data_IF_085333214487
#
_entry.id   IF_085333214487
#
_cell.length_a   1.000
_cell.length_b   1.000
_cell.length_c   1.000
_cell.angle_alpha   90.00
_cell.angle_beta   90.00
_cell.angle_gamma   90.00
#
_symmetry.space_group_name_H-M   'P 1'
#
loop_
_entity.id
_entity.type
_entity.pdbx_description
1 polymer ?
#
# COMPACT_ATOMS: atom_id res chain seq x y z
N UNK A 1 19.72 9.72 -24.68
CA UNK A 1 18.99 10.87 -24.71
C UNK A 1 17.55 10.84 -25.30
N UNK A 2 17.86 10.02 -26.53
CA UNK A 2 16.75 10.20 -27.46
C UNK A 2 15.37 8.85 -26.62
N UNK A 3 15.79 8.13 -26.43
CA UNK A 3 14.56 7.29 -25.30
C UNK A 3 13.96 7.98 -24.37
N UNK A 4 14.49 9.07 -23.52
CA UNK A 4 13.89 9.74 -23.24
C UNK A 4 13.15 11.24 -23.15
N UNK A 5 13.18 11.38 -24.68
CA UNK A 5 12.83 12.61 -25.43
C UNK A 5 11.82 11.63 -25.65
N UNK A 6 11.43 10.34 -26.62
CA UNK A 6 10.43 9.62 -26.96
C UNK A 6 9.31 9.15 -25.93
N UNK A 7 9.92 8.72 -24.19
CA UNK A 7 9.15 8.89 -23.75
C UNK A 7 8.23 10.03 -23.01
N UNK A 8 9.00 11.32 -23.15
CA UNK A 8 8.39 12.39 -22.97
C UNK A 8 7.41 12.99 -23.87
N UNK A 9 7.16 12.78 -25.29
CA UNK A 9 6.90 12.87 -26.12
C UNK A 9 6.29 11.86 -27.08
N UNK A 10 5.36 11.24 -26.23
CA UNK A 10 4.94 9.40 -27.02
C UNK A 10 3.65 10.04 -27.78
N UNK A 11 3.67 9.74 -28.79
CA UNK A 11 2.45 10.02 -30.04
C UNK A 11 2.01 8.83 -30.20
N UNK A 12 2.50 7.61 -29.80
CA UNK A 12 2.32 6.30 -30.32
C UNK A 12 0.94 5.96 -29.58
N UNK A 13 1.26 6.11 -27.81
CA UNK A 13 0.25 5.32 -26.67
C UNK A 13 -0.74 6.02 -26.47
N UNK A 14 -1.58 7.14 -27.00
CA UNK A 14 -2.74 7.76 -27.11
C UNK A 14 -2.99 8.08 -28.65
N UNK A 15 -3.58 8.20 -29.29
CA UNK A 15 -4.07 8.16 -30.93
C UNK A 15 -4.59 10.17 -30.57
N UNK A 16 -4.25 10.46 -31.43
CA UNK A 16 -3.97 12.36 -31.66
C UNK A 16 -3.35 13.05 -30.09
N UNK A 17 -2.82 12.40 -29.24
CA UNK A 17 -2.12 13.48 -28.22
C UNK A 17 -0.60 12.76 -28.00
N UNK A 18 0.12 13.98 -28.05
CA UNK A 18 1.41 13.70 -27.45
C UNK A 18 1.30 13.90 -25.95
N UNK A 19 1.83 13.07 -25.43
CA UNK A 19 1.44 12.48 -24.10
C UNK A 19 3.26 12.46 -22.91
N UNK A 20 3.48 12.67 -22.26
CA UNK A 20 4.37 12.07 -21.09
C UNK A 20 3.92 11.21 -20.69
N UNK A 21 4.57 10.10 -20.91
CA UNK A 21 4.27 9.16 -20.25
C UNK A 21 5.00 8.74 -18.66
N UNK A 22 5.76 9.66 -18.59
CA UNK A 22 6.41 9.73 -17.01
C UNK A 22 5.05 10.46 -15.99
N UNK A 23 4.42 11.40 -16.96
CA UNK A 23 3.22 12.07 -16.11
C UNK A 23 2.50 11.02 -15.66
N UNK A 24 1.99 10.69 -17.42
CA UNK A 24 0.75 10.16 -17.37
C UNK A 24 0.23 8.34 -16.56
N UNK A 25 1.56 7.80 -16.62
CA UNK A 25 1.60 6.64 -16.64
C UNK A 25 2.63 5.70 -15.24
N UNK A 26 2.94 7.06 -14.81
CA UNK A 26 4.30 6.52 -13.70
C UNK A 26 5.50 5.34 -14.06
N UNK A 27 5.93 5.49 -15.29
CA UNK A 27 7.27 4.88 -15.96
C UNK A 27 8.40 4.68 -15.59
N UNK A 28 8.27 5.22 -13.86
CA UNK A 28 9.62 5.74 -13.48
C UNK A 28 10.74 4.13 -13.29
N UNK A 29 9.99 3.75 -12.46
CA UNK A 29 10.90 2.03 -12.34
C UNK A 29 11.41 1.52 -13.54
N UNK A 30 10.97 1.79 -14.84
CA UNK A 30 11.46 1.19 -16.38
C UNK A 30 12.59 2.04 -16.78
N UNK A 31 12.11 3.24 -16.74
CA UNK A 31 13.63 4.48 -17.31
C UNK A 31 14.82 4.22 -15.99
N UNK A 32 14.61 4.05 -14.66
CA UNK A 32 15.46 3.39 -13.66
C UNK A 32 16.57 2.70 -13.83
N UNK A 33 15.58 1.47 -14.10
CA UNK A 33 16.05 0.04 -14.52
C UNK A 33 16.47 0.03 -15.73
N UNK A 34 15.61 0.33 -17.15
CA UNK A 34 16.90 0.70 -17.63
C UNK A 34 17.97 1.48 -17.79
N UNK A 35 18.33 2.28 -17.65
CA UNK A 35 19.77 2.90 -16.81
C UNK A 35 20.83 1.91 -16.34
N UNK A 36 20.23 1.19 -14.55
CA UNK A 36 21.00 0.12 -14.47
C UNK A 36 21.00 -1.04 -15.40
N UNK A 37 20.42 -1.41 -16.34
CA UNK A 37 20.42 -2.54 -17.48
C UNK A 37 21.76 -2.29 -18.11
N UNK A 38 21.64 -1.22 -18.45
CA UNK A 38 23.03 -0.72 -19.83
C UNK A 38 24.04 -0.87 -18.76
N UNK A 39 24.23 -0.43 -17.40
CA UNK A 39 25.47 -0.31 -16.56
C UNK A 39 25.63 -1.95 -16.74
N UNK A 40 24.75 -2.72 -16.24
CA UNK A 40 25.09 -4.07 -16.18
C UNK A 40 25.49 -4.98 -17.47
N UNK A 41 24.75 -4.38 -18.12
CA UNK A 41 25.25 -4.99 -19.86
C UNK A 41 26.49 -4.79 -20.03
N UNK A 42 26.90 -3.44 -20.44
CA UNK A 42 28.41 -2.21 -20.20
C UNK A 42 30.06 -3.36 -19.23
N UNK A 43 28.99 -3.71 -18.31
CA UNK A 43 30.06 -3.77 -17.14
C UNK A 43 30.20 -5.91 -17.90
N UNK A 44 29.30 -6.30 -17.91
CA UNK A 44 29.21 -7.72 -18.11
C UNK A 44 29.64 -8.31 -19.70
N UNK A 45 29.46 -7.13 -20.60
CA UNK A 45 30.40 -7.46 -22.05
C UNK A 45 32.00 -7.30 -21.64
N UNK A 46 32.24 -6.22 -20.92
CA UNK A 46 33.36 -5.96 -20.73
C UNK A 46 34.33 -7.19 -19.70
N UNK A 47 33.53 -8.08 -19.16
CA UNK A 47 34.23 -9.08 -18.58
C UNK A 47 33.48 -10.81 -19.67
N UNK A 48 33.02 -10.25 -20.23
CA UNK A 48 32.93 -11.64 -21.40
C UNK A 48 32.51 -12.73 -20.24
N UNK A 49 31.01 -11.98 -19.37
CA UNK A 49 30.15 -13.25 -18.57
C UNK A 49 28.84 -13.62 -19.56
N UNK A 50 28.78 -14.42 -20.01
CA UNK A 50 27.20 -15.44 -20.62
C UNK A 50 26.55 -14.83 -19.66
N UNK A 51 25.71 -14.08 -20.19
CA UNK A 51 24.12 -13.66 -19.13
C UNK A 51 22.91 -14.03 -19.23
N UNK A 52 23.46 -14.68 -20.56
CA UNK A 52 21.87 -15.36 -21.22
C UNK A 52 22.16 -16.68 -21.98
N UNK A 53 21.40 -17.56 -22.30
CA UNK A 53 20.83 -18.65 -23.04
C UNK A 53 20.11 -18.45 -23.79
N UNK A 54 20.32 -18.57 -25.07
CA UNK A 54 18.91 -18.86 -26.15
C UNK A 54 18.72 -20.57 -26.33
N UNK A 55 17.18 -20.42 -26.77
CA UNK A 55 16.91 -22.01 -27.13
C UNK A 55 15.94 -21.77 -28.09
N UNK A 56 16.10 -22.36 -29.30
CA UNK A 56 15.01 -22.44 -30.74
C UNK A 56 14.07 -23.69 -29.81
N UNK A 57 13.08 -22.71 -30.29
CA UNK A 57 11.91 -23.87 -29.46
C UNK A 57 10.73 -24.06 -30.69
N UNK A 58 10.75 -25.41 -30.91
CA UNK A 58 9.65 -25.91 -32.02
C UNK A 58 8.31 -26.23 -31.20
N UNK A 59 7.69 -25.25 -31.62
CA UNK A 59 6.17 -25.00 -30.89
C UNK A 59 5.31 -25.83 -31.31
N UNK A 60 5.36 -26.85 -32.36
CA UNK A 60 4.19 -28.06 -32.78
C UNK A 60 3.59 -27.12 -34.25
N UNK A 61 2.63 -27.75 -34.24
CA UNK A 61 1.69 -27.48 -35.14
C UNK A 61 2.00 -26.72 -36.15
N UNK A 62 2.61 -27.01 -37.22
CA UNK A 62 3.66 -26.30 -38.09
C UNK A 62 3.87 -25.36 -38.14
N UNK A 63 4.02 -23.94 -37.10
CA UNK A 63 4.31 -23.31 -36.82
C UNK A 63 5.80 -23.08 -36.16
N UNK A 64 6.49 -21.67 -37.18
CA UNK A 64 7.65 -21.93 -37.01
C UNK A 64 8.09 -21.77 -35.42
N UNK A 65 9.70 -22.15 -35.83
CA UNK A 65 10.19 -21.93 -34.60
C UNK A 65 10.63 -21.03 -33.70
N UNK A 66 10.43 -20.58 -32.75
CA UNK A 66 10.93 -18.73 -32.01
C UNK A 66 11.78 -19.33 -31.30
N UNK A 67 12.52 -18.26 -31.03
CA UNK A 67 14.12 -17.92 -30.36
C UNK A 67 13.47 -17.77 -28.73
N UNK A 68 13.81 -18.32 -28.22
CA UNK A 68 13.74 -17.97 -26.37
C UNK A 68 14.89 -17.98 -25.54
N UNK A 69 14.97 -16.44 -25.70
CA UNK A 69 16.39 -15.79 -24.50
C UNK A 69 16.02 -16.46 -23.29
N UNK A 70 17.04 -17.09 -22.21
CA UNK A 70 16.86 -16.98 -20.77
C UNK A 70 17.85 -16.99 -20.06
N UNK A 71 17.25 -15.84 -18.98
CA UNK A 71 18.68 -15.06 -18.21
C UNK A 71 18.66 -13.62 -17.77
N UNK A 72 19.63 -13.15 -16.67
CA UNK A 72 19.27 -11.77 -16.46
C UNK A 72 19.80 -10.82 -17.54
N UNK A 73 20.85 -11.34 -18.96
CA UNK A 73 21.19 -10.60 -19.97
C UNK A 73 20.09 -10.33 -20.62
N UNK A 74 18.52 -11.41 -20.68
CA UNK A 74 17.47 -10.80 -21.16
C UNK A 74 17.07 -9.35 -20.42
N UNK A 75 16.29 -8.14 -21.37
CA UNK A 75 15.37 -7.19 -20.05
C UNK A 75 13.83 -7.60 -20.02
N UNK A 76 13.52 -8.73 -20.46
CA UNK A 76 12.30 -8.73 -19.35
C UNK A 76 12.54 -9.28 -18.13
N UNK A 77 13.85 -10.78 -17.87
CA UNK A 77 14.30 -11.40 -16.98
C UNK A 77 14.48 -10.14 -16.48
N UNK A 78 15.87 -9.38 -16.19
CA UNK A 78 15.91 -8.34 -16.01
C UNK A 78 14.93 -7.48 -15.41
N UNK A 79 14.50 -7.00 -15.70
CA UNK A 79 13.33 -6.34 -15.05
C UNK A 79 12.04 -7.28 -13.82
N UNK A 80 11.63 -8.97 -14.09
CA UNK A 80 11.36 -9.67 -13.96
C UNK A 80 11.88 -9.59 -12.66
N UNK A 81 12.78 -9.83 -12.51
CA UNK A 81 13.93 -10.24 -11.27
C UNK A 81 14.03 -9.51 -10.16
N UNK A 82 14.17 -8.25 -10.82
CA UNK A 82 14.42 -7.20 -9.56
C UNK A 82 12.71 -6.43 -9.02
N UNK A 83 11.93 -6.99 -9.98
CA UNK A 83 10.55 -6.79 -9.28
C UNK A 83 10.26 -7.78 -8.35
N UNK A 84 10.95 -8.79 -8.53
CA UNK A 84 11.03 -10.04 -7.06
C UNK A 84 11.96 -9.72 -5.89
N UNK A 85 13.22 -9.19 -6.61
CA UNK A 85 13.96 -8.41 -5.17
C UNK A 85 12.80 -7.31 -5.04
N UNK A 86 12.95 -6.41 -5.36
CA UNK A 86 11.88 -5.42 -4.70
C UNK A 86 10.20 -6.06 -3.76
N UNK A 87 9.85 -7.29 -3.95
CA UNK A 87 8.95 -7.54 -3.77
C UNK A 87 9.62 -8.60 -2.20
N UNK A 88 10.57 -9.09 -2.26
CA UNK A 88 10.97 -9.65 -1.07
C UNK A 88 11.56 -8.66 -0.19
N UNK A 89 11.66 -7.47 0.01
CA UNK A 89 11.89 -6.94 1.10
C UNK A 89 10.25 -6.36 1.80
N UNK A 90 9.17 -6.74 1.24
CA UNK A 90 7.93 -6.67 2.17
C UNK A 90 8.04 -7.38 2.86
N UNK A 91 8.70 -8.45 3.24
CA UNK A 91 8.79 -9.90 4.29
C UNK A 91 9.50 -9.23 5.09
N UNK A 92 10.87 -8.72 4.70
CA UNK A 92 11.07 -8.29 5.78
C UNK A 92 10.60 -6.72 6.29
N UNK A 93 9.64 -6.12 5.69
CA UNK A 93 9.32 -5.30 6.43
C UNK A 93 7.76 -5.08 7.41
N UNK A 94 7.14 -6.38 6.86
CA UNK A 94 6.40 -7.19 7.65
C UNK A 94 6.87 -7.68 8.81
N UNK A 95 8.33 -8.20 8.77
CA UNK A 95 8.83 -8.54 10.41
C UNK A 95 9.13 -7.69 10.82
N UNK A 96 9.66 -6.66 10.97
CA UNK A 96 9.75 -5.28 11.51
C UNK A 96 8.84 -4.91 12.14
N UNK A 97 7.64 -4.78 11.46
CA UNK A 97 6.40 -4.37 11.63
C UNK A 97 5.85 -5.03 13.20
N UNK A 98 5.91 -6.26 12.68
CA UNK A 98 5.52 -7.27 13.52
C UNK A 98 6.01 -7.43 14.70
N UNK A 99 7.53 -7.10 14.96
CA UNK A 99 8.76 -6.70 16.05
C UNK A 99 8.30 -5.41 16.69
N UNK A 100 8.02 -4.18 15.96
CA UNK A 100 7.26 -3.10 16.27
C UNK A 100 5.85 -3.37 17.28
N UNK A 101 5.17 -4.08 16.83
CA UNK A 101 3.78 -3.67 17.48
C UNK A 101 3.65 -4.90 18.60
N UNK A 102 4.61 -5.95 18.75
CA UNK A 102 4.32 -6.80 20.05
C UNK A 102 6.25 -6.21 20.87
N UNK A 103 7.02 -5.80 20.74
CA UNK A 103 7.89 -5.84 21.53
C UNK A 103 9.00 -7.23 21.39
N UNK A 104 8.36 -8.09 20.50
CA UNK A 104 9.12 -9.61 20.26
C UNK A 104 9.70 -9.91 19.26
N UNK A 105 10.75 -10.57 18.75
CA UNK A 105 10.93 -11.46 17.82
C UNK A 105 10.06 -12.00 16.92
N UNK A 106 8.92 -12.60 18.39
CA UNK A 106 8.13 -13.78 18.19
C UNK A 106 6.54 -13.28 17.19
N UNK A 107 6.69 -11.97 17.66
CA UNK A 107 5.64 -11.38 17.02
C UNK A 107 5.96 -11.09 15.59
N UNK A 108 6.87 -10.59 15.28
CA UNK A 108 7.52 -10.76 14.02
C UNK A 108 7.40 -11.72 12.94
N UNK A 109 7.99 -13.13 13.40
CA UNK A 109 7.45 -14.72 13.02
C UNK A 109 6.07 -14.90 12.66
N UNK A 110 5.11 -14.40 13.52
CA UNK A 110 3.80 -14.67 13.53
C UNK A 110 3.37 -13.55 12.45
N UNK A 111 3.25 -12.54 12.37
CA UNK A 111 3.08 -11.45 10.85
C UNK A 111 3.35 -12.25 10.02
N UNK A 112 4.76 -12.65 9.63
CA UNK A 112 5.69 -13.34 8.50
C UNK A 112 5.16 -14.32 8.11
N UNK A 113 4.78 -15.62 8.81
CA UNK A 113 3.94 -16.66 8.93
C UNK A 113 2.70 -16.41 8.53
N UNK A 114 1.89 -15.59 8.67
CA UNK A 114 0.78 -15.22 8.49
C UNK A 114 0.54 -14.92 7.04
N UNK A 115 1.37 -14.07 6.31
CA UNK A 115 1.76 -13.37 5.07
C UNK A 115 2.29 -14.23 4.07
N UNK A 116 3.19 -15.12 4.51
CA UNK A 116 3.49 -16.43 3.49
C UNK A 116 2.26 -17.49 3.45
N UNK A 117 1.79 -18.11 4.85
CA UNK A 117 0.66 -18.67 4.30
C UNK A 117 -0.64 -17.92 3.24
N UNK A 118 -0.92 -16.63 3.13
CA UNK A 118 -1.88 -16.15 2.67
C UNK A 118 -1.07 -14.90 1.62
N UNK A 119 -0.20 -15.17 1.25
CA UNK A 119 0.75 -14.43 0.02
C UNK A 119 -0.25 -14.51 -1.02
N UNK A 120 -1.03 -15.35 -1.86
CA UNK A 120 -1.98 -14.93 -2.74
C UNK A 120 -3.10 -14.09 -2.75
N UNK A 121 -3.25 -14.01 -1.22
CA UNK A 121 -4.98 -12.72 -1.14
C UNK A 121 -3.57 -11.49 -0.75
N UNK A 122 -2.47 -11.17 -0.81
CA UNK A 122 -1.58 -10.36 0.06
C UNK A 122 -0.98 -9.57 -0.81
N UNK A 123 -0.75 -10.61 -2.02
CA UNK A 123 -0.05 -9.75 -3.44
C UNK A 123 -0.45 -10.52 -4.79
N UNK A 124 0.10 -10.14 -5.83
CA UNK A 124 -0.18 -10.73 -7.32
C UNK A 124 1.10 -10.82 -7.92
N UNK A 125 1.90 -10.26 -6.93
CA UNK A 125 3.28 -10.18 -8.04
C UNK A 125 3.79 -11.36 -8.41
N UNK A 126 3.96 -12.71 -7.72
CA UNK A 126 3.58 -13.66 -8.36
C UNK A 126 3.19 -13.98 -10.11
N UNK A 127 2.40 -13.69 -10.18
CA UNK A 127 1.18 -13.79 -11.27
C UNK A 127 1.30 -12.23 -12.46
N UNK A 128 1.35 -11.77 -12.00
CA UNK A 128 1.26 -10.27 -13.23
C UNK A 128 2.84 -9.25 -12.11
N UNK A 129 3.67 -9.62 -12.28
CA UNK A 129 4.96 -8.80 -12.22
C UNK A 129 5.25 -7.76 -12.38
N UNK A 130 4.48 -7.13 -13.61
CA UNK A 130 4.82 -5.79 -14.38
C UNK A 130 3.77 -4.86 -13.68
N UNK A 131 2.73 -5.07 -13.14
CA UNK A 131 1.75 -3.75 -12.22
C UNK A 131 2.81 -3.07 -11.67
N UNK A 132 2.20 -1.63 -11.93
CA UNK A 132 2.79 -0.35 -10.96
C UNK A 132 2.94 -0.62 -9.74
N UNK A 133 1.68 -1.35 -9.22
CA UNK A 133 1.88 -1.70 -7.50
C UNK A 133 2.86 -2.61 -6.98
N UNK A 134 3.16 -3.35 -7.84
CA UNK A 134 4.38 -4.55 -7.36
C UNK A 134 5.38 -3.69 -7.18
N UNK A 135 5.98 -2.07 -7.86
CA UNK A 135 6.51 -1.58 -7.26
C UNK A 135 6.90 -0.89 -6.61
N UNK A 136 5.42 0.37 -6.36
CA UNK A 136 5.28 0.87 -4.51
C UNK A 136 4.63 0.40 -3.72
N UNK A 137 4.39 -0.82 -3.72
CA UNK A 137 3.50 -1.53 -2.39
C UNK A 137 5.17 -1.79 -1.18
N UNK A 138 6.09 -2.23 -1.82
CA UNK A 138 7.18 -2.98 -0.83
C UNK A 138 7.82 -1.36 0.06
N UNK A 139 7.48 0.07 -1.02
CA UNK A 139 7.93 1.53 -0.56
C UNK A 139 6.83 1.45 0.39
N UNK A 140 5.74 1.20 0.59
CA UNK A 140 4.36 1.71 1.52
C UNK A 140 4.43 1.27 2.34
N UNK A 141 4.51 -0.22 2.53
CA UNK A 141 5.12 -1.03 3.58
C UNK A 141 5.92 -0.30 4.45
N UNK A 142 7.23 -0.32 3.87
CA UNK A 142 8.46 0.10 4.58
C UNK A 142 8.14 1.62 4.92
N UNK A 143 7.48 2.95 4.55
CA UNK A 143 7.01 3.99 4.80
C UNK A 143 5.97 3.70 5.68
N UNK A 144 5.41 2.94 6.25
CA UNK A 144 4.23 2.86 7.10
C UNK A 144 5.23 2.11 8.32
N UNK A 145 5.98 1.11 8.34
CA UNK A 145 7.18 0.91 9.30
C UNK A 145 7.67 1.62 9.94
N UNK A 146 8.41 2.76 9.13
CA UNK A 146 9.24 4.03 9.52
C UNK A 146 8.20 4.70 9.82
N UNK A 147 7.06 5.64 9.74
CA UNK A 147 6.09 6.02 10.77
C UNK A 147 5.42 5.41 11.77
N UNK A 148 5.02 4.44 12.09
CA UNK A 148 5.26 3.60 13.36
C UNK A 148 6.16 3.25 14.12
N UNK A 149 7.61 3.39 13.62
CA UNK A 149 8.78 3.49 14.91
C UNK A 149 8.83 5.19 15.17
N UNK A 150 8.52 5.63 14.01
CA UNK A 150 8.21 7.49 14.16
C UNK A 150 7.47 7.42 15.66
N UNK A 151 6.30 7.11 15.45
CA UNK A 151 4.78 7.26 16.27
C UNK A 151 5.43 6.63 17.90
N UNK A 152 6.14 4.99 18.21
CA UNK A 152 6.31 4.29 18.62
C UNK A 152 7.59 5.12 19.62
N UNK A 153 8.50 5.83 19.21
CA UNK A 153 9.54 6.19 19.69
C UNK A 153 9.63 8.19 20.25
N UNK A 154 8.25 8.67 19.48
CA UNK A 154 7.79 9.86 20.04
C UNK A 154 8.93 10.74 19.21
N UNK A 155 9.66 10.05 18.01
CA UNK A 155 10.90 11.08 17.36
C UNK A 155 10.21 12.50 16.73
N UNK A 156 11.11 13.41 16.11
CA UNK A 156 10.64 14.81 15.81
C UNK A 156 11.86 15.31 15.00
N UNK A 157 11.73 15.81 14.10
CA UNK A 157 12.45 16.47 13.18
C UNK A 157 12.74 16.22 11.84
N UNK A 158 13.03 17.61 10.89
CA UNK A 158 13.57 17.16 9.77
C UNK A 158 14.29 15.96 8.85
N UNK A 159 15.05 15.29 9.62
CA UNK A 159 15.99 14.32 9.47
C UNK A 159 14.61 12.98 9.00
N UNK A 160 13.83 12.63 10.16
CA UNK A 160 12.55 11.59 10.29
C UNK A 160 11.35 12.14 9.20
N UNK A 161 11.05 13.47 8.78
CA UNK A 161 10.19 14.03 7.84
C UNK A 161 11.05 13.61 6.21
N UNK A 162 12.20 13.87 5.92
CA UNK A 162 12.70 13.68 5.31
C UNK A 162 13.04 11.99 4.49
N UNK A 163 13.44 11.11 6.31
CA UNK A 163 13.24 9.82 6.04
C UNK A 163 12.26 9.23 5.17
N UNK A 164 10.53 9.76 5.70
CA UNK A 164 9.73 8.52 5.62
C UNK A 164 9.29 9.63 4.18
N UNK A 165 9.86 10.70 3.68
CA UNK A 165 8.89 11.57 2.17
C UNK A 165 10.19 10.71 1.51
N UNK A 166 11.24 10.05 1.03
CA UNK A 166 11.63 9.44 0.58
C UNK A 166 11.28 8.24 -0.09
N UNK A 167 10.69 7.18 0.66
CA UNK A 167 9.82 6.39 0.55
C UNK A 167 8.48 6.77 -0.19
N UNK A 168 7.90 7.57 0.47
CA UNK A 168 6.97 7.99 -0.04
C UNK A 168 6.62 8.38 -1.44
N UNK A 169 7.88 9.13 -2.02
CA UNK A 169 8.41 9.50 -2.86
C UNK A 169 8.57 8.50 -4.38
N UNK A 170 9.41 7.88 -3.43
CA UNK A 170 9.37 6.21 -4.45
C UNK A 170 8.21 5.56 -4.67
N UNK A 171 7.23 5.65 -4.19
CA UNK A 171 5.85 5.30 -3.74
C UNK A 171 5.25 5.83 -4.74
N UNK A 172 5.25 7.30 -4.80
CA UNK A 172 4.06 7.94 -5.74
C UNK A 172 4.75 8.49 -7.16
N UNK A 173 6.14 7.89 -7.16
CA UNK A 173 6.63 7.79 -8.81
C UNK A 173 6.89 6.76 -9.79
N UNK A 174 6.02 5.49 -8.63
CA UNK A 174 6.15 4.09 -9.13
C UNK A 174 4.35 3.88 -9.53
N UNK A 175 3.49 4.66 -8.67
CA UNK A 175 2.58 4.25 -9.19
C UNK A 175 1.19 5.42 -8.73
N UNK A 176 0.42 5.39 -9.24
CA UNK A 176 -0.18 6.28 -9.77
C UNK A 176 -1.71 6.74 -8.22
N UNK A 177 -2.09 5.31 -7.63
CA UNK A 177 -3.35 4.85 -6.78
C UNK A 177 -3.10 4.82 -5.64
N UNK A 178 -1.11 5.26 -4.72
CA UNK A 178 -0.63 5.49 -3.94
C UNK A 178 -0.94 6.65 -2.95
N UNK A 179 -1.61 7.55 -3.72
CA UNK A 179 -2.40 8.63 -3.11
C UNK A 179 -3.40 8.45 -1.97
N UNK A 180 -3.75 6.81 -2.22
CA UNK A 180 -4.85 6.80 -1.36
C UNK A 180 -4.62 6.05 -0.63
N UNK A 181 -3.45 5.30 -0.39
CA UNK A 181 -2.90 4.70 0.94
C UNK A 181 -2.33 5.76 2.07
N UNK A 182 -1.60 6.96 1.19
CA UNK A 182 -1.20 7.59 2.14
C UNK A 182 -2.56 8.89 2.42
N UNK A 183 -3.79 8.81 1.84
CA UNK A 183 -4.43 9.42 2.31
C UNK A 183 -5.04 8.94 3.35
N UNK A 184 -5.42 7.70 3.83
CA UNK A 184 -5.65 6.84 4.78
C UNK A 184 -5.04 7.26 5.67
N UNK A 185 -3.52 6.72 5.56
CA UNK A 185 -2.60 6.96 6.64
C UNK A 185 -2.47 8.38 7.40
N UNK A 186 -2.95 9.52 6.55
CA UNK A 186 -3.02 10.97 7.09
C UNK A 186 -4.17 10.89 7.50
N UNK A 187 -4.94 10.41 7.50
CA UNK A 187 -6.53 10.30 8.33
C UNK A 187 -6.08 9.43 9.30
N UNK A 188 -5.72 8.47 9.46
CA UNK A 188 -5.32 7.18 10.50
C UNK A 188 -4.41 8.53 11.68
N UNK A 189 -3.47 9.49 11.48
CA UNK A 189 -2.42 10.01 11.79
C UNK A 189 -3.34 11.00 12.63
N UNK A 190 -4.26 11.55 11.85
CA UNK A 190 -5.46 12.55 12.43
C UNK A 190 -6.29 12.47 13.26
N UNK A 191 -6.69 10.93 13.38
CA UNK A 191 -7.54 10.38 14.31
C UNK A 191 -6.56 10.04 15.85
N UNK A 192 -4.79 9.96 15.36
CA UNK A 192 -3.87 9.53 16.09
C UNK A 192 -4.06 11.41 16.94
N UNK A 193 -3.91 12.27 16.52
CA UNK A 193 -3.89 13.39 17.16
C UNK A 193 -5.06 13.99 17.55
N UNK A 194 -6.36 13.53 17.34
CA UNK A 194 -7.97 13.83 17.75
C UNK A 194 -7.77 13.19 18.92
N UNK A 195 -7.44 12.15 19.67
CA UNK A 195 -6.94 11.31 20.89
C UNK A 195 -6.25 11.80 21.27
N UNK A 196 -5.27 12.91 21.70
CA UNK A 196 -3.77 13.25 21.75
C UNK A 196 -3.23 11.50 22.53
N UNK A 197 -2.76 10.82 21.89
CA UNK A 197 -2.18 9.63 21.66
C UNK A 197 -0.93 9.94 21.40
N UNK A 198 -0.43 11.22 20.39
CA UNK A 198 0.83 11.37 19.90
C UNK A 198 1.54 12.59 20.70
N UNK A 199 2.52 13.39 20.54
CA UNK A 199 3.39 14.71 20.44
C UNK A 199 2.78 15.69 19.57
N UNK A 200 2.45 17.15 19.56
CA UNK A 200 2.45 17.54 18.60
C UNK A 200 3.41 18.08 17.95
N UNK A 201 4.62 17.72 18.66
CA UNK A 201 6.46 17.51 17.54
C UNK A 201 6.40 16.49 16.64
N UNK A 202 5.76 15.74 17.23
CA UNK A 202 5.61 14.53 16.40
C UNK A 202 4.74 14.32 15.13
N UNK A 203 3.63 14.69 15.11
CA UNK A 203 2.58 15.04 14.24
C UNK A 203 3.19 15.65 13.45
N UNK A 204 3.35 16.95 14.29
CA UNK A 204 4.12 18.21 13.15
C UNK A 204 5.16 17.53 11.99
N UNK A 205 5.96 16.66 12.39
CA UNK A 205 7.15 16.23 11.68
C UNK A 205 6.65 15.29 10.68
N UNK A 206 5.24 14.26 11.17
CA UNK A 206 4.92 13.46 9.86
C UNK A 206 4.11 14.02 8.67
N UNK A 207 3.02 15.50 9.53
CA UNK A 207 2.61 16.12 8.27
C UNK A 207 3.79 16.62 7.39
N UNK A 208 4.64 17.40 8.06
CA UNK A 208 5.82 17.84 7.51
C UNK A 208 6.46 16.96 6.37
N UNK A 209 6.93 15.50 6.12
CA UNK A 209 7.18 14.58 5.23
C UNK A 209 6.04 14.24 4.87
N UNK A 210 4.69 14.45 4.35
CA UNK A 210 3.55 14.04 3.56
C UNK A 210 3.95 15.49 3.17
N UNK A 211 3.80 16.85 3.38
CA UNK A 211 3.96 17.63 2.65
C UNK A 211 5.48 17.81 1.45
N UNK A 212 6.13 17.39 2.14
CA UNK A 212 7.59 17.74 1.46
C UNK A 212 7.34 16.51 0.40
N UNK A 213 6.94 15.22 0.70
CA UNK A 213 6.53 14.20 -0.19
C UNK A 213 5.68 14.65 -1.48
N UNK A 214 4.98 15.67 -0.85
CA UNK A 214 3.86 15.79 -2.15
C UNK A 214 4.24 16.79 -2.71
N UNK A 215 5.21 17.90 -2.64
CA UNK A 215 5.93 18.60 -3.39
C UNK A 215 7.19 18.15 -4.63
N UNK A 216 7.74 17.57 -3.65
CA UNK A 216 8.74 16.74 -4.68
C UNK A 216 8.22 15.69 -5.63
N UNK A 217 7.15 15.10 -5.05
CA UNK A 217 6.47 13.94 -6.45
C UNK A 217 5.89 15.08 -7.35
N UNK A 218 5.20 15.90 -6.82
CA UNK A 218 4.56 16.91 -8.14
C UNK A 218 5.68 17.42 -8.77
N UNK A 219 6.48 18.04 -8.49
CA UNK A 219 7.48 18.94 -9.69
C UNK A 219 7.97 17.48 -10.28
N UNK A 220 8.69 16.15 -9.72
CA UNK A 220 9.43 15.03 -10.64
C UNK A 220 7.86 14.35 -11.36
N UNK A 221 6.52 14.52 -10.74
CA UNK A 221 5.86 14.05 -12.27
C UNK A 221 5.20 15.23 -13.54
N UNK A 222 5.88 16.38 -13.08
CA UNK A 222 5.52 17.20 -14.35
C UNK A 222 4.49 18.23 -13.55
N UNK A 223 3.97 18.27 -12.77
CA UNK A 223 2.62 18.63 -12.63
C UNK A 223 1.49 18.21 -12.61
N UNK A 224 1.64 16.92 -11.88
CA UNK A 224 0.55 15.65 -12.64
C UNK A 224 -0.84 15.84 -11.74
N UNK A 225 -2.03 16.27 -12.64
CA UNK A 225 -2.79 16.78 -12.14
C UNK A 225 -3.45 16.54 -11.18
N UNK A 226 -3.86 14.77 -11.45
CA UNK A 226 -4.49 13.90 -10.57
C UNK A 226 -3.84 13.66 -9.09
N UNK A 227 -2.65 14.08 -9.33
CA UNK A 227 -1.86 13.88 -7.58
C UNK A 227 -2.45 14.94 -6.64
N UNK A 228 -2.31 16.15 -7.58
CA UNK A 228 -2.97 17.97 -7.21
C UNK A 228 -4.40 17.62 -7.10
N UNK A 229 -5.45 17.13 -7.50
CA UNK A 229 -6.88 16.90 -7.31
C UNK A 229 -7.03 15.98 -6.30
N UNK A 230 -6.24 15.03 -6.00
CA UNK A 230 -6.45 13.58 -5.35
C UNK A 230 -7.28 14.69 -3.97
N UNK A 231 -8.16 13.56 -3.22
CA UNK A 231 -8.15 13.94 -1.91
C UNK A 231 -7.05 13.95 -0.57
N UNK A 232 -5.83 13.53 -1.20
CA UNK A 232 -4.66 13.51 -0.40
C UNK A 232 -3.79 14.83 -0.15
N UNK A 233 -3.78 15.90 -1.21
CA UNK A 233 -3.39 17.35 -1.02
C UNK A 233 -4.44 17.85 -0.30
N UNK A 234 -5.31 18.37 -0.57
CA UNK A 234 -6.60 18.83 0.26
C UNK A 234 -6.65 18.32 1.81
N UNK A 235 -6.39 17.12 2.06
CA UNK A 235 -6.21 16.41 3.82
C UNK A 235 -5.29 16.85 4.23
N UNK A 236 -3.79 16.75 3.20
CA UNK A 236 -2.59 17.55 4.22
C UNK A 236 -3.20 19.59 4.58
N UNK A 237 -3.73 19.97 3.76
CA UNK A 237 -4.14 21.57 3.97
C UNK A 237 -4.88 21.67 4.78
N UNK A 238 -6.11 21.08 5.31
CA UNK A 238 -7.03 20.45 5.73
C UNK A 238 -5.91 20.22 7.30
N UNK A 239 -5.38 19.25 7.43
CA UNK A 239 -4.64 18.84 8.50
C UNK A 239 -4.00 20.01 9.12
N UNK A 240 -2.90 20.95 8.49
CA UNK A 240 -2.55 21.90 8.72
C UNK A 240 -3.30 23.24 9.67
N UNK A 241 -3.93 23.25 8.66
CA UNK A 241 -5.46 24.02 9.22
C UNK A 241 -6.05 23.94 10.61
N UNK A 242 -6.31 22.60 10.85
CA UNK A 242 -6.72 21.80 12.20
C UNK A 242 -5.84 22.24 12.95
N UNK A 243 -4.28 21.76 12.79
CA UNK A 243 -2.98 22.02 13.44
C UNK A 243 -2.92 23.47 13.75
N UNK A 244 -3.09 24.96 13.30
CA UNK A 244 -3.46 25.65 13.59
C UNK A 244 -4.74 26.42 14.16
N UNK A 245 -5.96 25.94 14.42
CA UNK A 245 -6.80 26.19 15.04
C UNK A 245 -7.12 25.70 16.53
N UNK A 246 -5.77 24.25 16.43
CA UNK A 246 -5.96 23.73 17.85
C UNK A 246 -6.02 24.25 18.99
N UNK A 247 -4.91 25.51 18.99
CA UNK A 247 -4.74 26.26 20.11
C UNK A 247 -6.00 26.56 20.66
N UNK A 248 -7.49 27.36 19.93
CA UNK A 248 -8.30 27.44 20.03
C UNK A 248 -9.17 26.86 20.60
N UNK A 249 -9.44 25.34 19.80
CA UNK A 249 -10.25 23.80 20.44
C UNK A 249 -9.73 23.30 21.95
N UNK A 250 -8.34 23.98 22.07
CA UNK A 250 -8.09 22.93 23.44
C UNK A 250 -8.31 23.49 24.89
N UNK A 251 -9.19 24.42 24.78
CA UNK A 251 -10.29 25.00 25.57
C UNK A 251 -11.27 23.79 25.88
N UNK A 252 -11.60 22.99 24.79
CA UNK A 252 -12.71 21.67 25.33
C UNK A 252 -12.30 20.70 25.78
N UNK A 253 -12.69 20.19 27.18
CA UNK A 253 -12.20 19.81 27.84
C UNK A 253 -13.03 18.12 27.60
N UNK A 254 -14.02 18.29 27.37
CA UNK A 254 -14.93 17.30 26.99
C UNK A 254 -14.48 16.29 25.58
N UNK A 255 -13.94 15.36 25.62
CA UNK A 255 -12.94 14.30 24.36
C UNK A 255 -14.01 14.38 23.26
N UNK A 256 -15.20 13.38 23.33
CA UNK A 256 -16.05 13.49 22.25
C UNK A 256 -16.57 14.03 21.73
N UNK A 257 -17.18 15.62 22.11
CA UNK A 257 -17.21 16.85 21.48
C UNK A 257 -15.46 17.31 20.99
N UNK A 258 -14.80 17.46 21.58
CA UNK A 258 -13.25 17.65 21.03
C UNK A 258 -13.12 16.63 19.59
N UNK A 259 -13.47 15.67 19.78
CA UNK A 259 -12.55 14.55 18.68
C UNK A 259 -13.71 14.83 17.17
N UNK A 260 -14.84 14.93 17.77
CA UNK A 260 -16.46 15.01 16.52
C UNK A 260 -15.99 16.82 15.90
N UNK A 261 -15.66 17.59 16.55
CA UNK A 261 -15.91 19.19 15.51
C UNK A 261 -14.26 18.99 15.33
N UNK A 262 -13.10 18.50 15.67
CA UNK A 262 -11.68 18.47 15.17
C UNK A 262 -11.96 17.26 13.55
N UNK A 263 -12.74 16.21 13.83
CA UNK A 263 -12.87 15.29 12.62
C UNK A 263 -13.65 15.85 11.63
N UNK A 264 -14.76 16.61 12.43
CA UNK A 264 -15.67 17.41 11.03
C UNK A 264 -15.29 18.54 10.22
N UNK A 265 -14.12 19.10 11.25
CA UNK A 265 -13.23 20.38 10.34
C UNK A 265 -12.19 19.32 9.55
N UNK A 266 -12.18 18.32 9.78
CA UNK A 266 -10.68 17.63 8.95
C UNK A 266 -11.71 17.19 7.60
N UNK A 267 -12.74 16.65 7.51
CA UNK A 267 -13.63 15.94 6.45
C UNK A 267 -14.29 16.99 5.97
N UNK A 268 -14.88 18.20 6.48
CA UNK A 268 -15.59 19.40 5.92
C UNK A 268 -14.52 20.64 4.86
N UNK A 269 -12.84 20.73 5.48
CA UNK A 269 -11.96 21.53 5.28
C UNK A 269 -11.26 20.61 3.94
N UNK A 270 -11.19 19.06 4.02
CA UNK A 270 -10.35 17.91 2.96
C UNK A 270 -11.86 18.19 1.98
N UNK A 271 -12.87 18.03 2.06
CA UNK A 271 -14.06 17.78 0.58
C UNK A 271 -13.94 19.63 0.31
N UNK A 272 -14.23 20.53 0.78
CA UNK A 272 -14.21 21.87 0.54
C UNK A 272 -13.30 22.49 -0.30
N UNK A 273 -12.02 22.12 0.34
CA UNK A 273 -11.01 22.35 -0.71
C UNK A 273 -10.52 21.84 -1.61
N UNK A 274 -10.73 20.07 -1.82
CA UNK A 274 -11.10 19.37 -2.99
C UNK A 274 -12.39 20.12 -4.21
N UNK A 275 -13.29 20.49 -3.57
CA UNK A 275 -14.28 20.65 -4.72
C UNK A 275 -13.95 22.33 -5.07
N UNK A 276 -12.86 23.17 -4.29
CA UNK A 276 -12.41 24.31 -4.53
C UNK A 276 -11.41 23.98 -5.80
N UNK A 277 -10.42 23.28 -5.46
CA UNK A 277 -9.45 22.78 -6.48
C UNK A 277 -9.54 22.37 -7.49
N UNK A 278 -10.72 20.95 -7.47
CA UNK A 278 -11.07 20.29 -8.86
C UNK A 278 -11.99 21.61 -10.10
N UNK A 279 -12.74 22.33 -9.61
CA UNK A 279 -14.24 23.41 -9.87
C UNK A 279 -12.36 24.36 -10.64
N UNK A 280 -11.48 24.67 -10.18
CA UNK A 280 -10.66 25.95 -10.82
C UNK A 280 -10.33 25.33 -11.55
N UNK A 281 -9.43 24.06 -11.52
CA UNK A 281 -8.41 23.26 -12.39
C UNK A 281 -9.66 22.69 -13.67
N UNK A 282 -10.85 22.72 -13.70
CA UNK A 282 -11.75 21.81 -14.29
C UNK A 282 -11.74 20.37 -14.58
N UNK A 283 -10.55 19.84 -13.80
CA UNK A 283 -10.46 18.42 -13.51
C UNK A 283 -11.59 17.58 -13.51
N UNK A 284 -11.81 16.65 -14.44
CA UNK A 284 -13.40 15.87 -13.76
C UNK A 284 -12.63 14.20 -13.55
N UNK A 285 -11.16 14.25 -13.65
CA UNK A 285 -10.69 13.20 -13.95
C UNK A 285 -11.07 11.88 -12.41
N UNK A 286 -11.00 12.71 -11.26
CA UNK A 286 -11.42 12.16 -10.15
C UNK A 286 -12.47 11.80 -9.60
N UNK A 287 -14.06 12.04 -10.53
CA UNK A 287 -15.20 12.34 -10.32
C UNK A 287 -15.40 10.99 -10.44
N UNK A 288 -14.92 9.61 -10.81
CA UNK A 288 -15.00 8.32 -11.07
C UNK A 288 -15.23 7.74 -9.85
N UNK A 289 -14.05 7.41 -8.53
CA UNK A 289 -14.07 7.11 -7.84
C UNK A 289 -15.72 7.16 -6.91
N UNK A 290 -16.41 8.61 -6.93
CA UNK A 290 -17.60 9.36 -6.48
C UNK A 290 -18.77 8.57 -7.18
N UNK A 291 -18.32 8.29 -8.69
CA UNK A 291 -19.58 7.97 -9.51
C UNK A 291 -19.69 6.41 -9.07
N UNK A 292 -18.26 5.70 -9.17
CA UNK A 292 -18.15 4.25 -8.73
C UNK A 292 -18.65 3.77 -7.26
N UNK A 293 -19.37 4.85 -5.93
CA UNK A 293 -19.82 4.95 -4.89
C UNK A 293 -21.48 4.89 -4.91
N UNK A 294 -21.38 6.10 -6.19
CA UNK A 294 -22.72 6.32 -6.59
C UNK A 294 -23.75 5.49 -6.80
N UNK A 295 -22.49 4.41 -7.51
CA UNK A 295 -22.99 3.38 -8.72
C UNK A 295 -23.30 1.86 -7.54
N UNK A 296 -22.15 1.77 -7.18
CA UNK A 296 -22.58 0.79 -5.54
C UNK A 296 -23.72 1.26 -5.05
N UNK A 297 -23.93 1.73 -4.26
CA UNK A 297 -25.01 1.97 -3.02
C UNK A 297 -26.14 3.00 -3.47
N UNK A 298 -25.75 3.87 -4.66
CA UNK A 298 -26.98 4.42 -4.83
C UNK A 298 -27.98 3.81 -6.57
N UNK A 299 -26.95 2.97 -6.76
CA UNK A 299 -27.50 2.25 -8.36
C UNK A 299 -27.52 3.24 -9.73
N UNK A 300 -26.83 4.42 -9.66
CA UNK A 300 -26.74 5.26 -10.44
C UNK A 300 -25.91 5.22 -11.69
N UNK A 301 -25.94 4.65 -12.43
CA UNK A 301 -24.70 4.04 -13.27
C UNK A 301 -24.63 5.23 -14.68
N UNK A 302 -23.47 5.75 -14.68
CA UNK A 302 -22.73 6.15 -15.98
C UNK A 302 -22.34 5.57 -16.87
N UNK A 303 -21.31 5.70 -18.28
CA UNK A 303 -20.90 4.69 -19.10
C UNK A 303 -19.45 4.07 -18.49
N UNK A 304 -18.91 4.84 -18.01
CA UNK A 304 -17.76 4.62 -17.06
C UNK A 304 -18.00 3.27 -15.92
N UNK A 305 -18.68 3.86 -15.48
CA UNK A 305 -19.07 2.84 -13.85
C UNK A 305 -19.65 1.30 -14.05
N UNK A 306 -20.54 1.59 -15.21
CA UNK A 306 -20.83 0.39 -15.88
C UNK A 306 -19.50 -0.80 -16.53
N UNK A 307 -18.94 -0.01 -16.94
CA UNK A 307 -17.23 -0.95 -17.69
C UNK A 307 -16.64 -1.25 -16.04
N UNK A 308 -16.39 -0.11 -15.03
CA UNK A 308 -15.83 -0.47 -13.69
C UNK A 308 -16.49 -1.94 -13.06
N UNK A 309 -17.83 -1.86 -12.89
CA UNK A 309 -18.28 -2.70 -12.18
C UNK A 309 -18.81 -4.05 -12.88
N UNK A 310 -18.57 -4.35 -14.66
CA UNK A 310 -18.29 -5.53 -14.98
C UNK A 310 -17.32 -6.25 -14.61
N UNK A 311 -16.12 -5.59 -14.10
CA UNK A 311 -14.78 -6.66 -13.64
C UNK A 311 -14.83 -6.54 -12.52
N UNK A 312 -14.39 -7.73 -11.84
CA UNK A 312 -14.27 -8.27 -10.55
C UNK A 312 -13.77 -7.88 -9.28
N UNK A 313 -12.55 -6.89 -10.36
CA UNK A 313 -11.40 -6.17 -9.50
C UNK A 313 -11.94 -4.80 -8.72
N UNK A 314 -12.76 -3.90 -9.17
CA UNK A 314 -13.61 -3.22 -8.37
C UNK A 314 -15.01 -3.55 -7.68
N UNK A 315 -15.62 -4.74 -7.82
CA UNK A 315 -16.28 -5.35 -7.06
C UNK A 315 -16.10 -5.27 -5.78
N UNK A 316 -17.31 -5.57 -4.87
CA UNK A 316 -16.78 -5.77 -3.35
C UNK A 316 -16.15 -7.25 -2.96
N UNK A 317 -15.76 -7.29 -1.54
CA UNK A 317 -14.52 -8.24 -1.46
C UNK A 317 -15.42 -9.69 -1.69
N UNK A 318 -14.64 -10.64 -2.09
CA UNK A 318 -15.55 -12.29 -2.43
C UNK A 318 -15.74 -12.78 -1.09
N UNK A 319 -16.82 -13.25 -0.75
CA UNK A 319 -17.45 -14.08 0.36
C UNK A 319 -15.95 -15.10 0.33
N UNK A 320 -15.73 -16.10 -0.57
CA UNK A 320 -14.48 -17.04 -0.78
C UNK A 320 -13.01 -16.24 -0.34
N UNK A 321 -13.13 -15.29 -0.34
CA UNK A 321 -11.68 -14.59 0.23
C UNK A 321 -11.55 -14.58 2.14
N UNK A 322 -12.99 -14.02 2.01
CA UNK A 322 -13.30 -14.02 3.53
C UNK A 322 -13.30 -15.09 4.19
N UNK A 323 -13.70 -16.23 3.40
CA UNK A 323 -13.81 -18.04 3.94
C UNK A 323 -12.30 -18.25 3.89
N UNK A 324 -11.21 -18.24 2.62
CA UNK A 324 -10.03 -18.50 3.12
C UNK A 324 -9.13 -17.64 4.11
N UNK A 325 -9.42 -16.39 4.23
CA UNK A 325 -8.63 -15.57 5.51
C UNK A 325 -8.86 -16.20 6.86
N UNK A 326 -10.22 -17.04 6.95
CA UNK A 326 -10.74 -17.59 8.21
C UNK A 326 -10.68 -19.34 8.08
N UNK A 327 -10.61 -19.51 6.99
CA UNK A 327 -9.43 -21.18 7.15
C UNK A 327 -8.54 -21.02 7.88
N UNK A 328 -7.26 -20.14 7.09
CA UNK A 328 -6.08 -19.74 7.69
C UNK A 328 -5.57 -19.52 8.95
N UNK A 329 -7.08 -18.65 9.76
CA UNK A 329 -7.07 -18.44 10.96
C UNK A 329 -6.61 -16.94 10.85
N UNK A 330 -6.31 -16.28 9.69
CA UNK A 330 -5.41 -14.91 9.65
C UNK A 330 -6.83 -13.89 10.03
N UNK A 331 -8.00 -14.17 9.91
CA UNK A 331 -9.32 -12.89 10.15
C UNK A 331 -9.21 -13.38 11.77
N UNK A 332 -9.33 -14.39 12.33
CA UNK A 332 -9.52 -14.40 13.58
C UNK A 332 -8.92 -14.41 14.20
N UNK A 333 -7.48 -14.73 14.25
CA UNK A 333 -6.64 -14.13 15.11
C UNK A 333 -6.44 -12.14 14.69
N UNK A 334 -6.52 -11.57 13.79
CA UNK A 334 -6.52 -10.27 14.18
C UNK A 334 -7.87 -9.69 14.59
N UNK A 335 -8.58 -10.25 14.38
CA UNK A 335 -10.36 -9.76 14.84
C UNK A 335 -9.67 -9.91 16.65
N UNK A 336 -9.25 -10.90 17.02
CA UNK A 336 -8.70 -11.19 17.96
C UNK A 336 -7.80 -10.13 19.10
N UNK A 337 -7.04 -9.89 18.15
CA UNK A 337 -5.53 -8.56 17.90
C UNK A 337 -6.75 -7.54 18.05
N UNK A 338 -7.76 -6.60 17.53
CA UNK A 338 -7.99 -5.40 17.72
C UNK A 338 -9.03 -5.84 18.68
N UNK A 339 -9.69 -6.43 19.15
CA UNK A 339 -9.99 -7.18 20.20
C UNK A 339 -10.00 -6.68 21.91
N UNK A 340 -8.78 -7.18 21.57
CA UNK A 340 -7.57 -7.21 22.87
C UNK A 340 -7.23 -6.09 23.04
N UNK A 341 -6.53 -5.21 22.13
CA UNK A 341 -6.73 -3.38 22.01
C UNK A 341 -7.95 -2.74 22.70
N UNK A 342 -8.96 -3.26 21.66
CA UNK A 342 -10.19 -2.30 22.27
C UNK A 342 -10.61 -2.49 23.87
N UNK A 343 -10.35 -3.86 24.31
CA UNK A 343 -10.70 -3.85 25.86
C UNK A 343 -9.43 -3.18 26.36
N UNK A 344 -8.64 -3.40 25.85
CA UNK A 344 -7.19 -2.28 26.94
C UNK A 344 -7.62 -1.00 26.82
N UNK A 345 -8.14 -0.77 26.18
CA UNK A 345 -8.37 1.04 25.34
C UNK A 345 -10.09 1.41 26.54
N UNK A 346 -10.67 0.48 26.39
CA UNK A 346 -11.86 0.45 27.01
C UNK A 346 -12.11 0.82 28.53
N UNK A 347 -11.15 -0.44 29.21
CA UNK A 347 -10.89 -0.66 30.52
C UNK A 347 -9.82 -0.25 31.31
N UNK A 348 -9.01 -0.55 30.76
CA UNK A 348 -7.40 0.26 31.23
C UNK A 348 -6.45 1.17 30.81
N UNK A 349 -6.93 1.94 29.52
CA UNK A 349 -6.65 3.22 29.53
C UNK A 349 -7.46 3.85 30.71
N UNK A 350 -6.68 5.02 31.63
CA UNK A 350 -7.51 6.08 32.61
C UNK A 350 -8.59 6.16 31.93
N UNK A 351 -9.76 6.06 32.47
CA UNK A 351 -10.94 5.74 32.44
C UNK A 351 -11.45 7.32 32.33
N UNK A 352 -10.96 8.24 33.42
CA UNK A 352 -11.02 9.94 32.93
C UNK A 352 -10.29 10.34 31.72
N UNK A 353 -9.05 9.71 31.75
CA UNK A 353 -8.58 10.13 30.37
C UNK A 353 -9.04 9.88 28.38
N UNK A 354 -10.53 8.98 29.00
CA UNK A 354 -10.92 8.49 27.78
C UNK A 354 -11.66 9.66 27.25
N UNK A 355 -13.10 10.45 28.30
CA UNK A 355 -13.74 10.90 28.25
C UNK A 355 -13.27 12.74 28.13
N UNK A 356 -12.19 12.90 29.28
CA UNK A 356 -11.91 14.31 29.51
C UNK A 356 -10.14 14.19 28.88
N UNK A 357 -10.14 15.37 28.23
CA UNK A 357 -8.73 15.64 28.14
C UNK A 357 -8.13 16.22 29.05
N UNK A 358 -7.09 15.46 29.58
CA UNK A 358 -5.97 16.44 30.32
C UNK A 358 -4.42 17.03 29.03
N UNK A 359 -4.74 18.48 29.21
CA UNK A 359 -3.38 19.24 29.15
C UNK A 359 -2.01 19.20 28.95
N UNK A 360 -1.46 18.18 30.30
CA UNK A 360 -0.34 17.83 30.82
C UNK A 360 0.37 16.95 30.55
N UNK A 361 -0.97 15.54 30.12
CA UNK A 361 -0.14 14.14 29.60
C UNK A 361 -0.55 14.46 28.20
N UNK A 362 0.44 14.20 27.41
CA UNK A 362 0.58 13.96 25.86
C UNK A 362 1.36 13.03 25.52
N UNK A 363 1.17 11.78 24.91
CA UNK A 363 2.01 10.35 24.35
C UNK A 363 1.48 9.39 25.26
N UNK A 364 0.31 8.89 24.80
CA UNK A 364 -0.24 7.68 25.34
C UNK A 364 0.46 6.45 24.75
N UNK A 365 0.72 5.21 26.15
CA UNK A 365 0.86 4.04 25.97
C UNK A 365 0.40 2.94 24.51
N UNK A 366 1.02 2.89 24.14
CA UNK A 366 0.77 1.85 22.71
C UNK A 366 -0.06 2.81 21.90
N UNK A 367 0.85 4.07 21.10
CA UNK A 367 0.00 4.80 20.15
C UNK A 367 0.10 4.65 18.34
N UNK A 368 1.29 3.82 18.70
CA UNK A 368 1.78 3.15 17.68
C UNK A 368 1.00 1.76 17.42
N UNK A 369 -0.04 1.12 18.16
CA UNK A 369 -0.51 0.37 17.69
C UNK A 369 -2.15 0.82 18.03
N UNK A 370 -2.46 1.81 18.32
CA UNK A 370 -3.63 2.67 18.05
C UNK A 370 -3.37 2.87 16.62
N UNK A 371 -2.27 3.82 16.58
CA UNK A 371 -2.29 3.96 14.68
C UNK A 371 -2.35 3.06 13.63
N UNK A 372 -2.11 1.64 14.33
CA UNK A 372 -1.76 0.91 13.23
C UNK A 372 -3.48 -0.45 13.09
N UNK A 373 -4.25 -0.12 14.19
CA UNK A 373 -5.64 -0.50 13.92
C UNK A 373 -6.33 0.59 13.57
N UNK A 374 -6.12 1.74 13.65
CA UNK A 374 -7.22 2.68 12.78
C UNK A 374 -7.00 2.42 11.80
N UNK A 375 -5.83 2.50 10.94
CA UNK A 375 -5.30 2.28 9.58
C UNK A 375 -5.74 0.59 9.18
N UNK A 376 -5.73 0.02 9.65
CA UNK A 376 -6.50 -1.50 9.07
C UNK A 376 -8.04 -1.50 9.32
N UNK A 377 -8.73 -0.44 9.66
CA UNK A 377 -10.06 -0.26 9.89
C UNK A 377 -10.10 0.47 8.85
N UNK A 378 -10.01 1.85 8.49
CA UNK A 378 -9.57 1.85 6.93
C UNK A 378 -9.06 1.38 5.73
N UNK A 379 -8.15 0.28 5.52
CA UNK A 379 -7.87 -0.72 5.31
C UNK A 379 -8.44 -1.85 4.61
N UNK A 380 -9.20 -1.97 5.56
CA UNK A 380 -10.30 -3.16 5.39
C UNK A 380 -11.96 -2.55 5.16
N UNK A 381 -12.16 -1.34 5.31
CA UNK A 381 -13.38 0.09 4.70
C UNK A 381 -12.85 -0.46 3.06
N UNK A 382 -11.88 0.35 2.57
CA UNK A 382 -11.72 0.62 1.21
C UNK A 382 -11.66 -0.49 0.75
N UNK A 383 -11.13 -1.69 1.45
CA UNK A 383 -10.65 -3.28 0.73
C UNK A 383 -12.21 -4.27 0.63
N UNK A 384 -13.55 -3.87 1.31
CA UNK A 384 -14.59 -4.19 1.49
C UNK A 384 -15.28 -2.85 0.41
N UNK A 385 -14.69 -2.28 0.00
CA UNK A 385 -15.86 -1.38 -1.72
C UNK A 385 -14.96 -1.82 -2.67
N UNK A 386 -13.58 -1.91 -2.46
CA UNK A 386 -13.02 -2.72 -3.89
C UNK A 386 -11.98 -3.91 -3.53
N UNK A 387 -12.44 -5.24 -4.07
CA UNK A 387 -11.30 -6.22 -3.96
C UNK A 387 -10.25 -5.79 -4.33
N UNK A 388 -9.67 -5.58 -5.42
CA UNK A 388 -8.37 -4.73 -5.43
C UNK A 388 -7.39 -4.33 -4.78
N UNK A 389 -8.16 -3.86 -3.61
CA UNK A 389 -7.34 -2.87 -2.64
C UNK A 389 -7.08 -4.01 -1.50
N UNK A 390 -7.46 -5.19 -1.48
CA UNK A 390 -6.83 -6.27 -0.48
C UNK A 390 -5.41 -6.08 0.07
N UNK A 391 -4.51 -5.59 -1.46
CA UNK A 391 -2.99 -5.63 -1.00
C UNK A 391 -2.93 -4.73 -0.16
N UNK A 392 -3.81 -3.48 0.33
CA UNK A 392 -3.08 -2.97 1.46
C UNK A 392 -3.73 -3.81 2.93
N UNK A 393 -4.98 -4.25 2.79
CA UNK A 393 -5.94 -5.15 3.75
C UNK A 393 -5.28 -6.19 4.26
N UNK A 394 -4.86 -7.20 3.43
CA UNK A 394 -4.45 -8.26 4.07
C UNK A 394 -3.05 -8.66 4.86
N UNK A 395 -1.80 -7.63 4.05
CA UNK A 395 -0.79 -7.74 4.89
C UNK A 395 -0.94 -6.80 5.98
N UNK A 396 -1.79 -5.38 6.06
CA UNK A 396 -2.39 -4.99 7.67
C UNK A 396 -2.95 -6.21 8.76
N UNK A 397 -3.54 -6.84 8.00
CA UNK A 397 -3.97 -8.01 9.03
C UNK A 397 -3.01 -8.42 9.47
N UNK A 398 -2.20 -9.33 8.33
CA UNK A 398 -1.11 -9.82 8.88
C UNK A 398 0.03 -9.66 10.02
N UNK A 399 0.35 -8.39 10.16
CA UNK A 399 1.24 -7.29 10.74
C UNK A 399 0.06 -7.19 12.00
N UNK A 400 -1.13 -6.73 11.95
CA UNK A 400 -2.17 -7.11 13.44
C UNK A 400 -1.95 -8.23 14.11
N UNK A 401 -2.04 -9.66 13.69
CA UNK A 401 -1.60 -10.50 13.94
C UNK A 401 -0.72 -10.55 15.22
N UNK A 402 0.09 -9.73 14.88
CA UNK A 402 1.66 -9.86 16.32
C UNK A 402 1.16 -9.11 17.56
N UNK A 403 0.26 -8.42 17.69
CA UNK A 403 -0.52 -7.51 18.81
C UNK A 403 -0.78 -9.19 19.70
N UNK A 404 -1.22 -10.26 19.63
CA UNK A 404 -1.21 -11.14 19.98
C UNK A 404 -0.44 -12.01 20.82
N UNK A 405 1.51 -11.43 20.26
CA UNK A 405 2.42 -11.45 21.02
C UNK A 405 2.79 -10.45 22.07
N UNK A 406 2.19 -9.37 21.65
CA UNK A 406 2.44 -7.80 22.64
C UNK A 406 2.32 -8.76 24.25
N UNK A 407 3.42 -9.03 25.46
CA UNK A 407 3.31 -10.11 26.36
C UNK A 407 3.21 -8.75 27.60
N UNK A 408 3.44 -7.33 27.47
CA UNK A 408 3.45 -5.89 27.98
C UNK A 408 1.93 -6.04 27.98
N UNK A 409 0.88 -5.86 27.04
CA UNK A 409 -0.56 -5.70 26.72
C UNK A 409 -1.08 -6.41 27.14
N UNK A 410 -1.06 -8.05 27.19
CA UNK A 410 -1.36 -9.12 27.72
C UNK A 410 -1.62 -8.72 29.08
N UNK A 411 -0.34 -8.67 30.20
CA UNK A 411 -0.09 -8.94 30.96
C UNK A 411 -1.00 -7.66 32.00
N UNK A 412 -1.15 -6.44 31.43
CA UNK A 412 -2.02 -5.38 31.74
C UNK A 412 -3.43 -5.67 31.77
N UNK A 413 -3.93 -6.45 31.11
CA UNK A 413 -5.30 -7.17 31.12
C UNK A 413 -5.26 -8.37 31.50
N UNK A 414 -4.41 -9.06 31.90
CA UNK A 414 -4.21 -10.57 32.46
C UNK A 414 -3.68 -10.35 34.18
N UNK A 415 -3.59 -9.19 34.54
CA UNK A 415 -2.76 -8.55 35.86
C UNK A 415 -1.44 -9.76 36.06
N UNK A 416 -0.74 -9.69 35.18
CA UNK A 416 0.41 -10.45 35.43
C UNK A 416 0.60 -11.47 35.51
N UNK A 417 -0.92 -12.75 35.17
CA UNK A 417 -0.77 -14.16 35.33
C UNK A 417 -0.26 -14.73 34.37
N UNK A 418 0.10 -14.28 33.18
CA UNK A 418 0.94 -14.81 31.75
C UNK A 418 2.17 -14.78 32.10
N UNK A 419 2.99 -16.20 32.13
CA UNK A 419 3.95 -16.65 32.45
C UNK A 419 4.96 -16.05 30.88
N UNK A 420 5.91 -15.78 30.31
CA UNK A 420 6.34 -15.57 29.58
C UNK A 420 6.56 -16.38 28.51
N UNK A 421 7.16 -17.86 29.07
CA UNK A 421 7.40 -19.09 28.44
C UNK A 421 6.26 -20.21 27.46
N UNK A 422 4.75 -19.83 28.92
CA UNK A 422 3.50 -20.02 28.25
C UNK A 422 3.02 -19.39 27.41
N UNK A 423 3.13 -18.23 27.27
CA UNK A 423 2.89 -16.85 26.14
C UNK A 423 3.59 -17.56 24.56
N UNK A 424 4.84 -17.63 24.64
CA UNK A 424 5.63 -17.83 23.42
C UNK A 424 5.38 -19.01 22.86
N UNK A 425 5.01 -20.19 23.90
CA UNK A 425 4.24 -21.57 23.76
C UNK A 425 3.34 -21.84 23.00
N UNK A 426 1.94 -20.49 23.64
CA UNK A 426 0.70 -20.27 22.47
C UNK A 426 0.78 -19.93 21.34
N UNK A 427 1.82 -18.71 21.13
CA UNK A 427 2.26 -18.22 19.59
C UNK A 427 2.68 -19.24 19.07
N UNK A 428 3.19 -20.25 19.49
CA UNK A 428 3.68 -21.48 18.94
C UNK A 428 3.07 -22.01 18.10
N UNK A 429 2.36 -21.92 19.19
CA UNK A 429 1.05 -23.48 19.24
C UNK A 429 -0.10 -22.79 17.74
N UNK A 430 -0.32 -21.47 17.84
CA UNK A 430 -0.81 -20.07 17.04
C UNK A 430 -0.27 -21.11 15.99
N UNK A 431 1.21 -20.27 15.62
CA UNK A 431 1.70 -20.33 13.98
C UNK A 431 1.60 -22.05 13.52
N UNK A 432 1.77 -22.98 14.62
CA UNK A 432 1.42 -24.42 13.69
C UNK A 432 0.02 -24.51 13.40
N UNK A 433 -1.16 -23.94 13.76
CA UNK A 433 -2.34 -24.05 13.46
C UNK A 433 -2.69 -23.10 12.20
N UNK A 434 -2.13 -22.18 12.04
CA UNK A 434 -2.02 -21.26 10.83
C UNK A 434 -1.28 -21.99 9.67
N UNK A 435 -0.34 -23.11 9.67
CA UNK A 435 0.42 -24.09 9.51
C UNK A 435 -0.30 -24.77 8.14
N UNK A 436 -1.48 -25.05 9.15
CA UNK A 436 -2.54 -26.68 8.81
C UNK A 436 -2.76 -26.26 7.18
N UNK A 437 -3.58 -25.25 7.58
CA UNK A 437 -3.82 -24.77 5.76
C UNK A 437 -3.24 -23.68 5.27
N UNK A 438 -2.04 -23.03 5.78
CA UNK A 438 -0.98 -22.24 5.06
C UNK A 438 -0.52 -22.90 4.09
N UNK A 439 0.11 -24.44 4.51
CA UNK A 439 1.11 -25.24 3.50
C UNK A 439 -0.09 -26.18 2.34
N UNK A 440 -1.11 -25.74 2.28
CA UNK A 440 -2.45 -26.16 1.43
C UNK A 440 -2.38 -25.01 0.07
N UNK A 441 -2.45 -23.86 1.06
CA UNK A 441 -2.25 -22.62 0.01
C UNK A 441 -0.83 -22.42 -1.02
N UNK A 442 0.66 -22.67 0.32
CA UNK A 442 1.44 -22.64 -0.46
C UNK A 442 1.76 -23.57 -1.74
N UNK A 443 1.40 -24.66 -1.41
CA UNK A 443 1.48 -26.60 -2.39
C UNK A 443 0.34 -25.53 -3.44
N UNK A 444 -0.78 -25.15 -3.37
CA UNK A 444 -1.81 -24.83 -4.63
C UNK A 444 -0.96 -24.34 -5.29
N UNK A 445 0.23 -22.83 -4.73
CA UNK A 445 0.40 -21.73 -5.98
C UNK A 445 1.57 -22.65 -5.95
N UNK A 446 2.55 -23.28 -5.64
CA UNK A 446 3.43 -24.13 -6.10
C UNK A 446 3.55 -24.64 -7.59
N UNK A 447 2.38 -25.79 -7.53
CA UNK A 447 1.62 -26.71 -8.39
C UNK A 447 1.10 -25.60 -9.42
N UNK A 448 1.43 -24.42 -9.75
CA UNK A 448 0.93 -24.11 -11.35
C UNK A 448 2.13 -23.30 -11.89
N UNK A 449 2.41 -24.26 -12.61
CA UNK A 449 3.53 -24.76 -13.93
C UNK A 449 2.70 -23.51 -15.14
N UNK A 450 3.12 -23.58 -15.68
CA UNK A 450 2.15 -22.77 -16.91
C UNK A 450 3.14 -22.62 -18.10
N UNK A 451 3.34 -23.09 -19.09
CA UNK A 451 3.59 -22.20 -20.38
C UNK A 451 2.56 -21.31 -21.28
N UNK A 452 3.07 -20.15 -21.20
CA UNK A 452 1.96 -19.09 -21.72
C UNK A 452 2.19 -19.36 -23.57
N UNK A 453 0.75 -20.37 -23.83
CA UNK A 453 1.02 -20.06 -25.23
C UNK A 453 -0.30 -19.49 -25.70
N UNK A 454 -0.32 -18.54 -26.72
CA UNK A 454 -1.56 -17.78 -27.10
C UNK A 454 -1.66 -17.64 -29.25
N UNK A 455 -1.47 -18.56 -29.54
CA UNK A 455 -1.24 -19.00 -31.25
C UNK A 455 -2.59 -17.83 -31.74
N UNK A 456 -3.39 -17.54 -31.35
CA UNK A 456 -4.60 -16.76 -31.71
C UNK A 456 -4.57 -15.16 -31.85
N UNK A 457 -4.01 -14.83 -30.34
CA UNK A 457 -3.39 -13.49 -30.20
C UNK A 457 -2.33 -13.36 -31.35
N UNK A 458 -1.10 -14.19 -31.40
CA UNK A 458 0.07 -13.89 -32.64
C UNK A 458 -0.32 -14.06 -33.67
N UNK A 459 -1.44 -14.62 -34.29
CA UNK A 459 -2.16 -14.78 -35.78
C UNK A 459 -2.79 -13.32 -35.53
N UNK A 460 -3.78 -12.98 -34.86
CA UNK A 460 -3.53 -11.55 -34.55
C UNK A 460 -2.72 -10.45 -35.05
N UNK A 461 -1.54 -10.18 -34.27
CA UNK A 461 -0.68 -9.37 -34.21
C UNK A 461 0.16 -9.71 -35.74
N UNK A 462 0.32 -11.45 -36.01
CA UNK A 462 1.13 -11.18 -37.45
C UNK A 462 -0.24 -10.55 -38.58
N UNK A 463 -1.50 -10.74 -39.05
CA UNK A 463 -2.65 -9.94 -39.46
C UNK A 463 -2.28 -8.41 -39.51
N UNK A 464 -1.96 -7.62 -37.91
CA UNK A 464 -2.31 -6.16 -37.86
C UNK A 464 -1.30 -5.64 -38.81
N UNK A 465 0.20 -6.63 -38.49
CA UNK A 465 1.18 -5.78 -38.99
C UNK A 465 1.49 -6.43 -40.91
N UNK A 466 0.79 -7.20 -41.35
CA UNK A 466 0.72 -7.35 -42.71
C UNK A 466 -0.67 -6.72 -43.38
N UNK A 467 -1.52 -5.89 -42.22
CA UNK A 467 -2.89 -5.89 -42.86
C UNK A 467 -3.01 -4.03 -42.94
N UNK A 468 -1.99 -3.67 -41.95
CA UNK A 468 -1.83 -2.33 -41.29
C UNK A 468 -0.35 -1.79 -41.58
N UNK A 469 -0.46 -0.60 -42.19
CA UNK A 469 1.15 0.34 -42.20
C UNK A 469 1.11 0.61 -41.25
N UNK A 470 2.44 0.40 -41.15
CA UNK A 470 3.70 0.78 -40.04
C UNK A 470 3.57 2.64 -39.94
N UNK A 471 2.94 2.79 -38.65
CA UNK A 471 2.58 4.66 -38.50
C UNK A 471 0.84 5.37 -38.77
N UNK A 472 0.80 4.44 -39.31
CA UNK A 472 -1.07 5.22 -39.25
C UNK A 472 -2.06 4.32 -38.51
N UNK A 473 -1.98 4.26 -37.40
CA UNK A 473 -2.79 4.03 -36.22
C UNK A 473 -2.67 5.64 -35.14
#
# INVERSE_FOLDING_TARGET
MQGLYDITHDDVTEYGHTINTLKRFNLYPEVIFAFFYRIFKGITDAVNINTQTCWKINRGSNLPPIESCEGIGNPHYFYVDNVFASAGTVAGSIFVMGVLMSDSIFGGFLALAAFAFNHGEATRVQWTPPLRESWAFPFIIAQIAFVTYIIRNKKSGLSWAIGMAVLSIFAKLYWQFSQFAFFTQLGSIFVLHAFDFSSLSTIKTLLLGHFISFCTSFVLLFGNEMLFTSFYFPSICSFALALLIYPLLNKITFRPVFVLINLTLFVAGSFGLKFVISNTLQVHDDAHILDILRAKFLGVHNFHTRLYTCSAEFNFIPKETLWKLTQSLLLPSAGAAVLIFAIYFIFYSEKSSVLWRSTENKGRHFADIFYNVVQLICYCSITYLIMRLKLFGTPHLCIATAILANNKLLNIILKDRLNKWAHIGLIGLLIAAMAHHGRENIKKQYNIIGEYSNPDQEALFDWINKSTKPGKL
#
